data_IF_046151772217
#
_entry.id   IF_046151772217
#
_cell.length_a   1.000
_cell.length_b   1.000
_cell.length_c   1.000
_cell.angle_alpha   90.00
_cell.angle_beta   90.00
_cell.angle_gamma   90.00
#
_symmetry.space_group_name_H-M   'P 1'
#
loop_
_entity.id
_entity.type
_entity.pdbx_description
1 polymer ?
#
# COMPACT_ATOMS: atom_id res chain seq x y z
N UNK A 1 -6.98 -1.75 -7.00
CA UNK A 1 -6.95 -3.15 -6.65
C UNK A 1 -5.80 -3.49 -6.57
N UNK A 2 -5.41 -4.32 -5.23
CA UNK A 2 -4.19 -5.07 -5.04
C UNK A 2 -5.05 -6.17 -4.97
N UNK A 3 -3.49 -7.34 -4.89
CA UNK A 3 -3.54 -8.54 -4.99
C UNK A 3 -3.26 -9.62 -3.96
N UNK A 4 -1.57 -9.05 -3.71
CA UNK A 4 -0.96 -9.47 -2.52
C UNK A 4 -1.39 -9.77 -1.19
N UNK A 5 -2.35 -8.59 -0.75
CA UNK A 5 -2.52 -8.52 0.78
C UNK A 5 -3.85 -9.60 0.39
N UNK A 6 -4.35 -10.09 -0.22
CA UNK A 6 -5.63 -10.70 -0.36
C UNK A 6 -4.86 -12.65 -0.15
N UNK A 7 -4.14 -12.75 -0.15
CA UNK A 7 -3.70 -14.16 -0.20
C UNK A 7 -2.84 -14.45 1.18
N UNK A 8 -2.33 -15.72 2.06
CA UNK A 8 -1.57 -15.62 2.76
C UNK A 8 -0.55 -15.40 2.82
N UNK A 9 0.62 -14.90 3.86
CA UNK A 9 1.81 -14.30 3.82
C UNK A 9 2.76 -15.36 2.95
N UNK A 10 2.74 -16.78 3.53
CA UNK A 10 3.08 -17.69 2.42
C UNK A 10 3.07 -17.76 0.84
N UNK A 11 1.77 -17.66 0.33
CA UNK A 11 1.38 -17.74 -0.77
C UNK A 11 1.65 -16.58 -1.35
N UNK A 12 1.63 -15.70 -0.83
CA UNK A 12 2.48 -13.98 -1.43
C UNK A 12 3.83 -14.15 -1.23
N UNK A 13 4.19 -14.87 -0.61
CA UNK A 13 5.96 -14.92 -0.80
C UNK A 13 6.38 -16.08 -1.76
N UNK A 14 5.60 -17.37 -2.09
CA UNK A 14 5.46 -18.05 -3.00
C UNK A 14 5.03 -16.96 -4.69
N UNK A 15 4.10 -16.41 -4.80
CA UNK A 15 3.84 -15.25 -5.44
C UNK A 15 4.88 -14.46 -5.85
N UNK A 16 5.48 -13.94 -5.10
CA UNK A 16 6.47 -13.33 -5.42
C UNK A 16 8.03 -14.04 -6.05
N UNK A 17 8.08 -14.69 -5.35
CA UNK A 17 9.17 -15.80 -5.90
C UNK A 17 9.12 -16.03 -7.67
N UNK A 18 8.19 -16.46 -7.95
CA UNK A 18 7.24 -17.08 -9.13
C UNK A 18 7.27 -15.86 -10.49
N UNK A 19 6.91 -14.65 -9.54
CA UNK A 19 6.70 -13.91 -10.57
C UNK A 19 8.11 -12.72 -11.07
N UNK A 20 8.81 -13.35 -9.83
CA UNK A 20 10.51 -12.78 -10.14
C UNK A 20 11.16 -13.71 -10.73
N UNK A 21 11.12 -14.82 -10.61
CA UNK A 21 11.41 -16.01 -11.91
C UNK A 21 10.61 -15.94 -13.30
N UNK A 22 9.52 -15.72 -13.84
CA UNK A 22 9.41 -15.59 -15.00
C UNK A 22 8.47 -14.04 -15.65
N UNK A 23 8.89 -13.56 -14.84
CA UNK A 23 9.08 -12.04 -15.03
C UNK A 23 10.57 -11.75 -16.07
N UNK A 24 10.16 -10.83 -17.54
CA UNK A 24 11.06 -10.77 -18.65
C UNK A 24 11.89 -9.85 -18.27
N UNK A 25 11.49 -8.18 -17.54
CA UNK A 25 12.01 -7.32 -17.27
C UNK A 25 12.08 -6.65 -15.63
N UNK A 26 11.14 -6.88 -15.53
CA UNK A 26 10.68 -6.39 -13.87
C UNK A 26 9.37 -6.77 -13.31
N UNK A 27 9.07 -6.43 -11.97
CA UNK A 27 8.42 -7.24 -11.40
C UNK A 27 7.79 -5.82 -10.40
N UNK A 28 6.32 -5.98 -10.74
CA UNK A 28 6.08 -4.35 -9.82
C UNK A 28 4.59 -4.91 -9.11
N UNK A 29 4.34 -4.42 -7.89
CA UNK A 29 3.53 -4.84 -7.09
C UNK A 29 3.05 -3.85 -6.46
N UNK A 30 1.35 -3.59 -6.23
CA UNK A 30 0.97 -2.20 -5.26
C UNK A 30 0.33 -2.97 -4.53
N UNK A 31 0.35 -2.57 -3.06
CA UNK A 31 -0.21 -2.93 -2.27
C UNK A 31 -0.20 -1.92 -0.82
N UNK A 32 -1.27 -2.09 0.40
CA UNK A 32 -0.82 -1.17 1.20
C UNK A 32 0.46 -1.42 1.96
N UNK A 33 0.71 -0.43 2.65
CA UNK A 33 2.14 0.08 3.73
C UNK A 33 1.41 -0.92 4.86
N UNK A 34 2.13 -2.04 5.09
CA UNK A 34 2.23 -2.84 6.40
C UNK A 34 0.65 -3.63 6.53
N UNK A 35 0.02 -3.74 6.98
CA UNK A 35 -1.58 -4.69 7.17
C UNK A 35 -2.94 -3.47 7.56
N UNK A 36 -3.65 -3.46 6.43
CA UNK A 36 -4.27 -3.00 6.76
C UNK A 36 -5.78 -3.68 6.69
N UNK A 37 -6.47 -3.57 7.81
CA UNK A 37 -7.60 -4.34 8.26
C UNK A 37 -8.70 -4.44 7.28
N UNK A 38 -9.76 -5.03 6.72
CA UNK A 38 -10.49 -4.54 5.64
C UNK A 38 -11.88 -4.20 6.74
N UNK A 39 -12.28 -3.15 6.21
CA UNK A 39 -13.54 -2.50 6.88
C UNK A 39 -14.57 -3.96 6.90
N UNK A 40 -14.65 -4.71 6.37
CA UNK A 40 -15.87 -5.48 6.39
C UNK A 40 -15.55 -6.83 7.12
N UNK A 41 -16.46 -7.10 8.56
CA UNK A 41 -16.49 -8.46 9.36
C UNK A 41 -16.95 -9.49 8.46
N UNK A 42 -17.27 -9.67 7.68
CA UNK A 42 -17.09 -10.75 6.61
C UNK A 42 -15.88 -11.09 6.29
N UNK A 43 -16.18 -12.64 6.29
CA UNK A 43 -14.86 -13.10 5.51
C UNK A 43 -14.50 -13.37 4.05
N UNK A 44 -14.35 -12.60 3.20
CA UNK A 44 -14.99 -12.15 1.99
C UNK A 44 -13.25 -12.80 0.73
N UNK A 45 -13.66 -12.69 -0.73
CA UNK A 45 -12.26 -12.66 -1.35
C UNK A 45 -12.19 -11.59 -1.09
N UNK A 46 -12.25 -10.28 -0.65
CA UNK A 46 -11.49 -9.07 -0.24
C UNK A 46 -10.94 -8.86 0.77
N UNK A 47 -11.04 -9.57 1.86
CA UNK A 47 -10.31 -9.72 3.30
C UNK A 47 -8.80 -9.67 3.05
N UNK A 48 -8.03 -8.43 3.45
CA UNK A 48 -7.04 -8.66 3.53
C UNK A 48 -6.57 -9.51 4.07
N UNK A 49 -5.22 -10.80 3.88
CA UNK A 49 -5.01 -11.91 5.16
C UNK A 49 -3.75 -11.67 5.01
N UNK A 50 -3.03 -10.66 4.32
CA UNK A 50 -1.76 -10.19 5.09
C UNK A 50 -0.97 -9.14 4.69
N UNK A 51 -0.08 -8.59 5.53
CA UNK A 51 0.15 -7.48 5.23
C UNK A 51 1.60 -7.36 5.02
N UNK A 52 1.97 -6.12 4.53
CA UNK A 52 3.63 -6.17 3.78
C UNK A 52 4.43 -4.92 4.24
N UNK A 53 5.45 -5.11 4.44
CA UNK A 53 6.47 -3.90 5.05
C UNK A 53 7.40 -3.28 3.88
N UNK A 54 8.10 -2.08 4.35
CA UNK A 54 8.83 -1.83 3.29
C UNK A 54 9.94 -2.35 3.47
N UNK A 55 10.59 -2.85 4.43
CA UNK A 55 11.82 -3.54 4.83
C UNK A 55 11.70 -4.97 4.06
N UNK A 56 10.35 -5.95 4.26
CA UNK A 56 10.12 -6.92 3.32
C UNK A 56 10.57 -7.06 1.90
N UNK A 57 10.19 -5.59 1.40
CA UNK A 57 10.38 -5.41 -0.24
C UNK A 57 11.62 -5.19 -0.46
N UNK A 58 12.53 -4.02 0.36
CA UNK A 58 13.95 -3.81 0.31
C UNK A 58 14.58 -5.15 0.71
N UNK A 59 14.46 -6.10 1.51
CA UNK A 59 15.22 -6.83 1.40
C UNK A 59 15.23 -7.98 0.43
N UNK A 60 14.35 -7.96 -0.50
CA UNK A 60 13.94 -8.64 -1.91
C UNK A 60 14.67 -7.81 -3.31
N UNK A 61 15.27 -6.67 -2.37
CA UNK A 61 16.13 -5.82 -3.48
C UNK A 61 14.76 -5.16 -4.53
N UNK A 62 13.95 -4.77 -4.11
CA UNK A 62 12.41 -3.49 -4.32
C UNK A 62 13.04 -2.17 -4.50
N UNK A 63 12.52 -1.17 -5.09
CA UNK A 63 12.24 0.05 -4.90
C UNK A 63 11.44 -0.09 -4.87
N UNK A 64 10.98 1.06 -3.72
CA UNK A 64 9.64 1.54 -3.23
C UNK A 64 9.51 2.81 -3.57
N UNK A 65 8.08 3.16 -4.17
CA UNK A 65 7.57 4.10 -3.63
C UNK A 65 6.02 4.36 -2.96
N UNK A 66 5.78 5.47 -2.33
CA UNK A 66 4.70 6.08 -1.67
C UNK A 66 3.44 6.40 -2.39
N UNK A 67 2.19 6.12 -2.06
CA UNK A 67 1.04 7.22 -2.36
C UNK A 67 0.28 7.13 -1.52
N UNK A 68 -0.88 8.18 -1.71
CA UNK A 68 -1.73 8.75 -0.56
C UNK A 68 -1.32 8.89 0.61
N UNK A 69 -1.00 10.44 1.26
CA UNK A 69 -1.15 10.60 2.43
C UNK A 69 -1.47 10.15 3.29
N UNK A 70 -0.95 9.69 4.17
CA UNK A 70 -1.46 8.77 5.37
C UNK A 70 -2.10 9.58 6.53
N UNK A 71 -2.99 10.68 6.10
CA UNK A 71 -3.39 11.40 7.41
C UNK A 71 -4.73 10.57 7.79
N UNK A 72 -4.61 10.08 9.32
CA UNK A 72 -5.45 9.48 10.03
C UNK A 72 -6.03 10.40 10.68
N UNK A 73 -7.22 11.00 9.92
CA UNK A 73 -8.43 12.00 10.37
C UNK A 73 -9.40 10.97 10.84
N UNK A 74 -9.38 10.74 12.48
CA UNK A 74 -10.14 9.90 13.10
C UNK A 74 -11.70 9.73 12.56
N UNK A 75 -13.07 9.13 12.13
CA UNK A 75 -13.89 9.40 12.20
C UNK A 75 -14.90 9.85 12.89
N UNK A 76 -14.24 10.74 14.03
CA UNK A 76 -15.19 11.38 14.71
C UNK A 76 -14.44 12.91 14.72
N UNK A 77 -13.65 13.15 14.04
CA UNK A 77 -12.81 14.68 13.90
C UNK A 77 -13.88 15.85 13.40
N UNK A 78 -14.77 15.66 12.25
CA UNK A 78 -14.83 16.29 11.51
C UNK A 78 -16.41 15.60 10.93
N UNK A 79 -17.62 16.62 11.27
CA UNK A 79 -18.87 16.80 10.43
C UNK A 79 -19.16 16.99 8.84
N UNK A 80 -20.39 16.48 8.63
CA UNK A 80 -20.57 16.77 6.77
C UNK A 80 -20.71 18.82 6.75
N UNK A 81 -19.44 19.18 6.19
CA UNK A 81 -19.69 20.57 6.34
C UNK A 81 -18.52 21.71 7.17
N UNK A 82 -17.26 20.65 7.77
CA UNK A 82 -16.60 21.31 7.99
C UNK A 82 -15.26 21.75 7.41
N UNK A 83 -15.11 23.24 7.43
CA UNK A 83 -13.83 23.70 6.76
C UNK A 83 -12.69 22.49 6.88
N UNK A 84 -12.64 22.78 7.76
CA UNK A 84 -11.32 21.47 8.60
C UNK A 84 -10.98 20.65 7.30
N UNK A 85 -12.09 20.08 7.15
CA UNK A 85 -12.17 18.96 6.18
C UNK A 85 -11.50 18.96 4.54
N UNK A 86 -12.30 20.40 3.81
CA UNK A 86 -11.36 20.16 2.34
C UNK A 86 -10.23 20.90 3.03
N UNK A 87 -9.93 21.91 3.95
CA UNK A 87 -8.06 21.98 3.93
C UNK A 87 -7.50 20.83 4.11
N UNK A 88 -8.02 19.95 4.41
CA UNK A 88 -7.09 18.72 4.89
C UNK A 88 -7.31 17.93 4.02
N UNK A 89 -8.17 18.03 2.68
CA UNK A 89 -8.43 17.19 1.35
C UNK A 89 -7.40 18.12 0.56
N UNK A 90 -7.65 19.31 0.59
CA UNK A 90 -6.56 20.26 -0.44
C UNK A 90 -5.02 19.91 -0.06
N UNK A 91 -4.66 19.94 1.36
CA UNK A 91 -3.15 19.67 1.99
C UNK A 91 -2.82 17.51 0.99
N UNK A 92 -3.84 16.51 1.44
CA UNK A 92 -3.55 15.38 0.99
C UNK A 92 -3.20 15.54 -0.17
N UNK A 93 -3.90 16.63 -1.09
CA UNK A 93 -4.45 16.30 -2.42
C UNK A 93 -2.28 17.08 -2.81
N UNK A 94 -2.27 18.28 -2.50
CA UNK A 94 -1.41 18.95 -2.70
C UNK A 94 0.03 18.41 -2.58
N UNK A 95 0.27 17.85 -1.06
CA UNK A 95 1.70 17.04 -0.76
C UNK A 95 1.24 15.26 -1.51
N UNK A 96 0.48 15.13 -1.44
CA UNK A 96 0.35 13.90 -2.47
C UNK A 96 1.30 13.11 -2.77
N UNK A 97 1.77 13.87 -3.95
CA UNK A 97 3.05 13.72 -4.71
C UNK A 97 4.53 13.86 -4.01
N UNK A 98 4.57 14.05 -2.96
CA UNK A 98 5.83 14.44 -2.04
C UNK A 98 6.01 13.25 -1.26
N UNK A 99 4.74 12.36 -1.00
CA UNK A 99 5.02 11.25 -0.01
C UNK A 99 5.45 9.86 -1.46
N UNK A 100 5.26 10.11 -2.67
CA UNK A 100 5.94 9.05 -3.13
C UNK A 100 7.33 9.01 -3.22
N UNK A 101 8.24 9.82 -2.33
CA UNK A 101 9.70 9.65 -1.84
C UNK A 101 9.86 9.27 -0.75
N UNK A 102 8.64 9.31 0.18
CA UNK A 102 8.59 8.75 1.86
C UNK A 102 7.67 8.05 1.98
N UNK A 103 7.98 6.48 1.29
CA UNK A 103 6.47 5.52 1.81
C UNK A 103 6.49 5.39 2.94
N UNK A 104 7.31 5.72 3.72
CA UNK A 104 6.36 5.16 5.38
C UNK A 104 5.98 6.08 5.53
N UNK A 105 5.09 7.57 4.85
CA UNK A 105 4.36 7.95 5.51
C UNK A 105 3.21 7.95 4.46
N UNK A 106 3.04 6.75 3.53
CA UNK A 106 2.03 6.60 2.55
C UNK A 106 1.21 5.31 3.31
N UNK A 107 -0.05 5.77 2.29
CA UNK A 107 -1.11 4.55 2.87
C UNK A 107 -0.83 3.08 2.36
N UNK A 108 -0.39 3.59 0.84
CA UNK A 108 0.17 2.45 -0.14
C UNK A 108 1.39 2.59 -0.88
N UNK A 109 1.74 1.62 -0.99
CA UNK A 109 3.05 1.43 -1.77
C UNK A 109 3.37 0.90 -3.35
N UNK A 110 4.22 1.35 -4.00
CA UNK A 110 4.29 0.38 -5.58
C UNK A 110 5.82 0.32 -4.87
N UNK A 111 6.07 -1.39 -5.29
CA UNK A 111 7.55 -2.26 -5.20
C UNK A 111 7.89 -2.06 -6.80
N UNK A 112 8.89 -2.05 -7.28
CA UNK A 112 9.51 -2.27 -8.72
C UNK A 112 10.71 -3.43 -8.34
N UNK A 113 10.83 -3.91 -8.76
CA UNK A 113 11.94 -4.69 -9.08
C UNK A 113 12.59 -4.89 -10.32
N UNK A 114 13.68 -4.48 -11.07
CA UNK A 114 14.51 -4.66 -12.52
C UNK A 114 14.84 -6.67 -12.50
N UNK A 115 14.45 -7.24 -13.38
CA UNK A 115 14.85 -8.95 -13.48
C UNK A 115 16.27 -8.52 -13.99
N UNK A 116 16.94 -9.01 -14.13
CA UNK A 116 17.94 -8.93 -14.92
C UNK A 116 18.29 -10.10 -15.83
#
# INVERSE_FOLDING_TARGET
>A
MHAIEHVTKDDGLRLLSKLEEIARRQVIIATPVGFLASGSNHETLATHRSGWTIEEFKQRGYSIRGYALAIRVGEDVCHPGCLLKYILLFVTYFLGPLVYFIPSKAINMVCVKKIT
#
